data_IF_740022229419
#
_entry.id   IF_740022229419
#
_cell.length_a   1.000
_cell.length_b   1.000
_cell.length_c   1.000
_cell.angle_alpha   90.00
_cell.angle_beta   90.00
_cell.angle_gamma   90.00
#
_symmetry.space_group_name_H-M   'P 1'
#
loop_
_entity.id
_entity.type
_entity.pdbx_description
1 polymer ?
#
# COMPACT_ATOMS: atom_id res chain seq x y z
N UNK A 1 -33.96 -8.97 32.68
CA UNK A 1 -33.12 -7.45 32.50
C UNK A 1 -31.59 -7.83 32.46
N UNK A 2 -30.98 -8.32 32.73
CA UNK A 2 -29.53 -8.06 32.34
C UNK A 2 -28.96 -8.88 31.14
N UNK A 3 -29.75 -9.82 31.32
CA UNK A 3 -29.85 -10.50 29.43
C UNK A 3 -30.02 -10.21 28.71
N UNK A 4 -30.71 -8.42 28.09
CA UNK A 4 -30.88 -7.57 27.29
C UNK A 4 -29.71 -7.08 27.27
N UNK A 5 -29.13 -6.10 28.13
CA UNK A 5 -27.79 -5.70 27.99
C UNK A 5 -26.74 -6.29 27.42
N UNK A 6 -26.63 -7.47 27.77
CA UNK A 6 -25.37 -8.59 27.05
C UNK A 6 -25.67 -8.82 25.81
N UNK A 7 -26.77 -9.00 25.36
CA UNK A 7 -26.83 -9.24 23.67
C UNK A 7 -26.83 -7.83 23.29
N UNK A 8 -26.70 -6.63 23.68
CA UNK A 8 -26.38 -5.04 23.26
C UNK A 8 -24.99 -5.69 22.75
N UNK A 9 -24.00 -5.36 23.85
CA UNK A 9 -22.90 -5.27 23.93
C UNK A 9 -22.57 -6.81 22.75
N UNK A 10 -22.56 -7.61 22.62
CA UNK A 10 -22.30 -8.53 21.76
C UNK A 10 -22.48 -8.57 20.54
N UNK A 11 -23.36 -7.59 20.07
CA UNK A 11 -23.99 -7.33 18.36
C UNK A 11 -22.64 -5.88 18.28
N UNK A 12 -22.39 -4.83 19.20
CA UNK A 12 -21.09 -3.94 18.95
C UNK A 12 -19.73 -4.24 18.52
N UNK A 13 -19.74 -5.26 19.15
CA UNK A 13 -18.48 -5.59 18.65
C UNK A 13 -17.68 -6.20 17.69
N UNK A 14 -18.72 -6.91 16.33
CA UNK A 14 -18.72 -7.24 15.61
C UNK A 14 -18.38 -6.18 14.27
N UNK A 15 -19.19 -4.79 14.84
CA UNK A 15 -19.69 -4.14 14.01
C UNK A 15 -18.34 -3.35 13.99
N UNK A 16 -17.61 -3.25 15.02
CA UNK A 16 -15.90 -2.60 14.93
C UNK A 16 -15.16 -2.87 14.26
N UNK A 17 -15.02 -4.06 14.64
CA UNK A 17 -14.31 -5.15 13.46
C UNK A 17 -14.58 -5.05 11.83
N UNK A 18 -16.03 -4.78 11.67
CA UNK A 18 -16.21 -4.71 10.38
C UNK A 18 -15.44 -3.55 9.52
N UNK A 19 -15.76 -2.10 10.62
CA UNK A 19 -15.60 -1.20 10.28
C UNK A 19 -13.44 -1.20 10.41
N UNK A 20 -13.15 -1.58 11.19
CA UNK A 20 -11.89 -1.77 10.73
C UNK A 20 -11.00 -2.20 9.71
N UNK A 21 -11.68 -3.15 9.01
CA UNK A 21 -11.57 -4.08 8.14
C UNK A 21 -11.72 -3.42 6.47
N UNK A 22 -12.87 -1.73 6.91
CA UNK A 22 -13.05 -1.51 5.94
C UNK A 22 -12.05 -0.09 5.40
N UNK A 23 -11.05 -0.08 6.65
CA UNK A 23 -10.01 1.34 6.44
C UNK A 23 -9.06 0.50 5.26
N UNK A 24 -8.89 -0.96 5.41
CA UNK A 24 -7.85 -1.57 4.81
C UNK A 24 -8.12 -1.48 3.35
N UNK A 25 -9.55 -1.47 3.33
CA UNK A 25 -9.13 -1.57 1.14
C UNK A 25 -9.78 0.19 0.43
N UNK A 26 -9.57 1.08 1.53
CA UNK A 26 -9.54 2.23 1.19
C UNK A 26 -7.86 3.10 0.67
N UNK A 27 -7.11 1.99 0.49
CA UNK A 27 -5.62 2.24 -0.26
C UNK A 27 -5.35 3.16 -1.59
N UNK A 28 -5.02 3.78 -2.11
CA UNK A 28 -5.11 4.50 -3.72
C UNK A 28 -4.53 3.56 -4.34
N UNK A 29 -3.64 2.94 -4.07
CA UNK A 29 -3.12 1.48 -4.88
C UNK A 29 -4.47 0.66 -5.34
N UNK A 30 -5.31 -0.06 -3.94
CA UNK A 30 -6.14 -0.76 -4.37
C UNK A 30 -7.73 0.50 -5.02
N UNK A 31 -7.59 1.13 -4.89
CA UNK A 31 -8.95 2.02 -5.93
C UNK A 31 -8.42 1.97 -7.11
N UNK A 32 -7.42 2.11 -7.60
CA UNK A 32 -6.87 2.40 -8.68
C UNK A 32 -6.80 1.53 -9.31
N UNK A 33 -6.97 0.12 -8.97
CA UNK A 33 -6.77 -1.25 -10.11
C UNK A 33 -5.76 -0.97 -10.75
N UNK A 34 -4.62 -0.99 -10.06
CA UNK A 34 -3.11 -1.11 -11.16
C UNK A 34 -2.52 -2.30 -11.35
N UNK A 35 -1.74 -3.09 -12.57
CA UNK A 35 -1.37 -3.58 -13.00
C UNK A 35 0.32 -3.55 -13.32
N UNK A 36 1.02 -4.75 -12.90
CA UNK A 36 2.68 -4.16 -13.22
C UNK A 36 2.85 -4.72 -14.82
N UNK A 37 3.92 -4.28 -15.20
CA UNK A 37 4.13 -5.15 -17.05
C UNK A 37 3.51 -6.67 -16.81
N UNK A 38 4.19 -7.19 -15.37
CA UNK A 38 3.82 -8.74 -15.43
C UNK A 38 2.26 -9.02 -15.65
N UNK A 39 1.10 -8.31 -15.93
CA UNK A 39 -0.03 -8.54 -15.36
C UNK A 39 -0.66 -9.07 -14.11
N UNK A 40 0.29 -8.57 -13.16
CA UNK A 40 0.25 -8.86 -11.58
C UNK A 40 -0.20 -7.44 -10.85
N UNK A 41 -1.54 -8.17 -9.98
CA UNK A 41 -2.66 -6.63 -9.37
C UNK A 41 -1.80 -6.39 -8.40
N UNK A 42 -1.19 -4.67 -8.28
CA UNK A 42 -0.26 -3.73 -7.40
C UNK A 42 -1.62 -3.98 -6.10
N UNK A 43 -2.02 -4.77 -5.20
CA UNK A 43 -3.08 -4.45 -4.41
C UNK A 43 -2.16 -3.82 -3.42
N UNK A 44 -3.12 -2.94 -2.43
CA UNK A 44 -2.20 -2.06 -1.72
C UNK A 44 -3.17 -2.92 -0.13
N UNK A 45 -3.28 -3.30 0.44
CA UNK A 45 -3.54 -3.92 1.60
C UNK A 45 -2.88 -4.00 2.51
N UNK A 46 -1.78 -4.74 2.48
CA UNK A 46 -0.66 -4.85 3.49
C UNK A 46 0.78 -5.49 2.79
N UNK A 47 0.75 -5.56 1.21
CA UNK A 47 1.31 -5.30 0.40
C UNK A 47 2.38 -4.51 -0.20
N UNK A 48 1.83 -3.10 0.40
CA UNK A 48 2.00 -1.87 0.02
C UNK A 48 2.51 -1.23 1.29
N UNK A 49 4.06 -0.13 0.83
CA UNK A 49 4.29 0.72 2.04
C UNK A 49 4.91 1.52 1.87
N UNK A 50 4.30 2.98 1.87
CA UNK A 50 4.87 4.28 1.28
C UNK A 50 6.02 4.27 2.42
N UNK A 51 7.46 5.13 1.72
CA UNK A 51 8.46 5.30 2.64
C UNK A 51 8.69 7.04 2.76
N UNK A 52 8.39 7.67 3.90
CA UNK A 52 8.86 8.97 3.87
C UNK A 52 10.36 9.34 3.49
N UNK A 53 11.45 8.34 3.87
CA UNK A 53 12.53 8.98 3.77
C UNK A 53 13.41 8.11 2.71
N UNK A 54 13.64 8.63 1.86
CA UNK A 54 14.14 8.19 0.68
C UNK A 54 15.30 9.29 0.20
N UNK A 55 16.14 8.66 -0.23
CA UNK A 55 17.54 9.27 -1.09
C UNK A 55 17.24 8.87 -2.56
N UNK A 56 18.35 9.36 -3.45
CA UNK A 56 17.94 9.15 -5.08
C UNK A 56 19.17 9.29 -5.53
N UNK A 57 19.73 8.43 -6.56
CA UNK A 57 20.85 8.43 -6.88
C UNK A 57 20.83 8.87 -8.53
N UNK A 58 21.72 8.21 -9.02
CA UNK A 58 21.73 8.27 -10.74
C UNK A 58 21.01 7.39 -11.27
N UNK A 59 20.49 6.40 -10.65
CA UNK A 59 19.83 5.21 -11.09
C UNK A 59 18.77 4.92 -10.22
N UNK A 60 17.96 5.29 -9.32
CA UNK A 60 17.14 4.84 -8.94
C UNK A 60 16.86 5.62 -7.08
N UNK A 61 15.95 5.00 -6.62
CA UNK A 61 15.98 5.28 -5.06
C UNK A 61 16.53 4.35 -4.53
N UNK A 62 17.41 5.17 -3.35
CA UNK A 62 17.70 4.37 -2.22
C UNK A 62 16.62 4.25 -0.84
N UNK A 63 16.30 2.97 -0.55
CA UNK A 63 14.95 2.90 1.07
C UNK A 63 15.73 1.74 1.54
N UNK A 64 16.26 2.21 2.49
CA UNK A 64 16.30 1.10 3.96
C UNK A 64 17.46 0.60 3.30
N UNK A 65 19.14 0.84 2.97
CA UNK A 65 19.60 0.10 1.82
C UNK A 65 19.07 -0.61 0.92
N UNK A 66 18.42 -0.49 -0.22
CA UNK A 66 18.01 -1.26 -1.07
C UNK A 66 17.75 -0.17 -2.25
N UNK A 67 18.66 -0.46 -3.10
CA UNK A 67 18.55 0.41 -4.50
C UNK A 67 17.26 0.07 -5.59
N UNK A 68 16.20 0.58 -5.33
CA UNK A 68 15.37 0.78 -6.18
C UNK A 68 15.15 1.12 -7.61
N UNK A 69 15.34 0.75 -8.41
CA UNK A 69 15.90 1.03 -9.89
C UNK A 69 14.50 2.14 -10.53
N UNK A 70 14.87 3.13 -10.91
CA UNK A 70 14.06 4.05 -11.54
C UNK A 70 13.29 3.13 -12.51
N UNK A 71 13.63 2.53 -13.26
CA UNK A 71 13.05 1.77 -14.63
C UNK A 71 11.57 0.82 -14.49
N UNK A 72 11.58 1.07 -13.03
CA UNK A 72 10.36 -0.20 -12.52
C UNK A 72 9.11 0.46 -11.56
N UNK A 73 9.77 1.88 -12.06
CA UNK A 73 8.69 2.72 -11.52
C UNK A 73 7.10 2.30 -13.02
N UNK A 74 6.17 2.54 -12.24
CA UNK A 74 4.91 2.48 -12.78
C UNK A 74 4.69 3.95 -13.11
N UNK A 75 3.89 4.63 -14.87
CA UNK A 75 3.79 5.43 -15.05
C UNK A 75 2.70 6.09 -14.41
N UNK A 76 2.27 5.58 -13.31
CA UNK A 76 1.15 6.38 -12.44
C UNK A 76 2.05 7.34 -11.36
N UNK A 77 1.97 8.46 -10.67
CA UNK A 77 2.67 9.35 -9.84
C UNK A 77 1.66 9.07 -8.74
N UNK A 78 2.31 8.54 -7.38
CA UNK A 78 1.66 8.52 -5.86
C UNK A 78 1.51 9.44 -5.59
N UNK A 79 -0.24 9.68 -5.16
CA UNK A 79 -0.94 10.98 -4.64
C UNK A 79 -0.10 12.15 -3.82
N UNK A 80 0.92 11.53 -2.72
CA UNK A 80 1.44 11.89 -1.57
C UNK A 80 2.36 12.59 -2.27
N UNK A 81 3.44 11.61 -3.37
CA UNK A 81 4.59 11.83 -4.01
C UNK A 81 5.41 11.22 -3.35
N UNK A 82 5.13 10.12 -2.06
CA UNK A 82 6.20 9.55 -1.33
C UNK A 82 6.24 8.23 -1.98
N UNK A 83 7.38 7.55 -2.45
CA UNK A 83 7.81 6.19 -2.81
C UNK A 83 6.96 4.89 -2.36
N UNK A 84 5.91 4.52 -2.94
CA UNK A 84 5.46 3.04 -2.82
C UNK A 84 6.16 2.17 -3.41
N UNK A 85 6.18 1.12 -2.13
CA UNK A 85 6.82 -0.41 -2.80
C UNK A 85 5.28 -1.25 -2.84
N UNK A 86 4.93 -2.18 -3.52
CA UNK A 86 4.00 -3.35 -3.45
C UNK A 86 4.80 -4.53 -3.51
N UNK A 87 4.96 -5.33 -2.19
CA UNK A 87 5.64 -6.26 -2.60
C UNK A 87 5.40 -8.00 -2.47
N UNK A 88 5.50 -9.24 -3.26
CA UNK A 88 5.43 -9.86 -2.96
C UNK A 88 5.37 -11.32 -1.61
N UNK A 89 5.24 -11.74 -1.51
CA UNK A 89 4.76 -12.84 -0.01
C UNK A 89 6.61 -13.22 0.08
N UNK A 90 7.74 -13.29 -0.60
CA UNK A 90 8.86 -13.22 -0.60
C UNK A 90 9.83 -12.30 -0.60
N UNK A 91 9.24 -11.00 -0.79
CA UNK A 91 9.76 -10.02 -0.58
C UNK A 91 10.24 -8.94 -2.03
N UNK A 92 10.38 -9.97 -3.13
CA UNK A 92 10.59 -8.89 -4.00
C UNK A 92 9.34 -7.78 -4.46
N UNK A 93 9.53 -6.75 -5.46
CA UNK A 93 9.20 -5.97 -5.42
C UNK A 93 7.97 -6.38 -6.75
N UNK A 94 6.65 -5.90 -6.82
CA UNK A 94 5.76 -6.22 -7.72
C UNK A 94 5.16 -5.40 -8.37
N UNK A 95 5.20 -3.79 -7.56
CA UNK A 95 4.54 -2.63 -7.99
C UNK A 95 5.33 -1.76 -7.30
N UNK A 96 5.96 -0.55 -8.36
CA UNK A 96 6.69 0.65 -7.55
C UNK A 96 6.34 2.12 -7.90
N UNK A 97 6.01 2.54 -7.00
CA UNK A 97 5.31 4.10 -7.67
C UNK A 97 6.36 4.85 -7.30
N UNK A 98 6.62 5.67 -7.67
CA UNK A 98 7.68 7.38 -7.54
C UNK A 98 7.54 8.14 -8.37
N UNK A 99 7.80 9.38 -7.90
CA UNK A 99 8.12 10.11 -8.70
C UNK A 99 10.05 10.67 -8.53
N UNK A 100 10.29 10.49 -10.16
CA UNK A 100 11.90 10.73 -11.21
C UNK A 100 12.15 12.23 -10.68
N UNK A 101 13.10 11.87 -9.56
CA UNK A 101 13.44 13.45 -10.04
C UNK A 101 14.26 14.03 -11.03
N UNK A 102 14.26 15.13 -11.31
CA UNK A 102 14.37 16.02 -12.37
C UNK A 102 13.00 16.52 -13.28
N UNK A 103 11.97 15.40 -13.16
CA UNK A 103 10.72 15.48 -14.24
C UNK A 103 10.22 16.80 -13.69
#
# INVERSE_FOLDING_TARGET
>A
MSRALSRSLLVLVPALLLASNAFAHDSWVNKGGFKNGAGEWCCGDFDCKSYTRTSSTASGWMVDGELVPFDEAMPIAPPDGMLTICRRPDGSRRCVFGLKPGL
#
